data_IF_569968323557
#
_entry.id   IF_569968323557
#
_cell.length_a   1.000
_cell.length_b   1.000
_cell.length_c   1.000
_cell.angle_alpha   90.00
_cell.angle_beta   90.00
_cell.angle_gamma   90.00
#
_symmetry.space_group_name_H-M   'P 1'
#
loop_
_entity.id
_entity.type
_entity.pdbx_description
1 polymer ?
#
# COMPACT_ATOMS: atom_id res chain seq x y z
N UNK A 1 27.37 42.39 12.41
CA UNK A 1 29.00 42.02 12.27
C UNK A 1 28.85 40.76 11.56
N UNK A 2 29.56 40.72 10.30
CA UNK A 2 29.70 39.86 9.72
C UNK A 2 30.27 38.18 10.28
N UNK A 3 29.98 37.29 9.15
CA UNK A 3 30.68 35.86 10.08
C UNK A 3 32.58 36.06 9.58
N UNK A 4 32.59 37.07 8.63
CA UNK A 4 33.88 36.99 7.78
C UNK A 4 34.55 38.04 8.57
N UNK A 5 33.96 39.13 9.21
CA UNK A 5 34.43 39.98 10.43
C UNK A 5 34.88 39.68 11.62
N UNK A 6 33.84 38.33 11.77
CA UNK A 6 33.94 37.76 13.45
C UNK A 6 35.60 36.92 12.50
N UNK A 7 35.46 36.38 12.17
CA UNK A 7 37.08 34.95 11.17
C UNK A 7 38.29 35.74 11.41
N UNK A 8 38.30 37.26 10.77
CA UNK A 8 39.33 37.95 10.17
C UNK A 8 39.94 38.58 11.75
N UNK A 9 39.23 39.01 12.78
CA UNK A 9 39.53 39.84 13.74
C UNK A 9 40.11 39.38 14.93
N UNK A 10 40.72 37.04 14.38
CA UNK A 10 41.40 36.61 15.48
C UNK A 10 42.62 36.02 14.60
N UNK A 11 42.79 36.88 13.97
CA UNK A 11 44.22 36.91 12.93
C UNK A 11 44.94 37.74 13.17
N UNK A 12 45.75 37.61 14.63
CA UNK A 12 46.90 38.20 14.76
C UNK A 12 48.26 37.72 14.19
N UNK A 13 49.47 38.01 14.16
CA UNK A 13 49.98 37.52 13.22
C UNK A 13 50.92 35.96 14.49
N UNK A 14 50.28 34.88 13.72
CA UNK A 14 50.92 33.56 14.15
C UNK A 14 51.33 33.28 15.18
N UNK A 15 50.58 32.10 16.31
CA UNK A 15 50.81 30.83 16.29
C UNK A 15 50.37 29.72 15.81
N UNK A 16 50.71 28.68 16.20
CA UNK A 16 49.91 27.19 15.80
C UNK A 16 48.62 27.62 16.88
N UNK A 17 47.49 26.77 15.39
CA UNK A 17 46.16 27.05 16.05
C UNK A 17 45.62 26.44 17.24
N UNK A 18 44.98 26.38 18.42
CA UNK A 18 44.61 25.17 19.30
C UNK A 18 44.05 23.98 18.52
N UNK A 19 44.03 23.12 18.76
CA UNK A 19 43.11 22.28 18.23
C UNK A 19 41.11 22.53 19.07
N UNK A 20 40.62 23.33 19.60
CA UNK A 20 39.60 24.07 19.73
C UNK A 20 39.52 24.97 18.85
N UNK A 21 40.41 25.64 18.35
CA UNK A 21 40.19 27.17 17.46
C UNK A 21 40.01 26.44 16.32
N UNK A 22 41.13 25.40 15.34
CA UNK A 22 40.95 24.03 15.08
C UNK A 22 39.03 24.14 14.64
N UNK A 23 38.66 23.17 15.64
CA UNK A 23 37.14 23.15 15.95
C UNK A 23 36.28 24.09 15.55
N UNK A 24 36.62 24.78 15.92
CA UNK A 24 35.05 26.60 16.06
C UNK A 24 35.69 26.58 14.66
N UNK A 25 36.98 26.66 13.88
CA UNK A 25 36.98 27.18 12.32
C UNK A 25 36.09 26.18 11.31
N UNK A 26 36.36 24.90 12.06
CA UNK A 26 35.95 23.97 10.86
C UNK A 26 33.95 24.37 11.40
N UNK A 27 33.18 23.93 12.73
CA UNK A 27 32.04 24.06 12.26
C UNK A 27 31.87 25.76 11.87
N UNK A 28 32.25 26.47 11.75
CA UNK A 28 31.98 27.68 11.05
C UNK A 28 32.10 28.02 9.72
N UNK A 29 32.83 26.71 9.45
CA UNK A 29 32.96 26.87 7.62
C UNK A 29 32.10 25.85 7.21
N UNK A 30 31.63 24.57 8.00
CA UNK A 30 30.36 23.69 7.70
C UNK A 30 29.26 24.72 7.81
N UNK A 31 29.01 25.73 8.60
CA UNK A 31 27.61 26.32 8.38
C UNK A 31 27.51 27.24 7.76
N UNK A 32 28.52 28.19 7.26
CA UNK A 32 28.74 29.16 5.77
C UNK A 32 28.24 28.23 4.59
N UNK A 33 29.14 26.93 4.14
CA UNK A 33 28.87 26.24 3.30
C UNK A 33 27.46 25.59 2.98
N UNK A 34 26.90 25.52 4.17
CA UNK A 34 25.44 24.72 4.35
C UNK A 34 24.45 26.17 3.72
N UNK A 35 24.95 27.35 4.39
CA UNK A 35 24.04 28.64 3.63
C UNK A 35 24.29 28.95 2.36
N UNK A 36 25.40 29.08 1.84
CA UNK A 36 25.43 29.08 0.66
C UNK A 36 25.41 27.87 -0.08
N UNK A 37 24.97 26.61 0.13
CA UNK A 37 24.57 25.68 -0.48
C UNK A 37 23.19 25.40 -1.04
N UNK A 38 22.25 25.93 0.82
CA UNK A 38 21.03 26.01 0.34
C UNK A 38 20.53 27.33 -0.98
N UNK A 39 21.38 28.36 -0.24
CA UNK A 39 20.98 30.33 -1.38
C UNK A 39 20.87 29.99 -2.70
N UNK A 40 22.30 29.19 -3.29
CA UNK A 40 22.64 28.37 -4.30
C UNK A 40 21.37 28.19 -5.15
N UNK A 41 21.45 26.72 -4.02
CA UNK A 41 19.97 25.77 -4.04
C UNK A 41 18.57 26.42 -4.82
N UNK A 42 18.29 27.04 -4.26
CA UNK A 42 17.15 28.13 -4.03
C UNK A 42 16.78 28.78 -5.43
N UNK A 43 18.41 29.62 -5.60
CA UNK A 43 18.17 30.02 -7.08
C UNK A 43 18.28 29.58 -8.49
N UNK A 44 18.88 28.44 -8.21
CA UNK A 44 18.63 27.41 -9.10
C UNK A 44 17.41 26.63 -9.57
N UNK A 45 16.31 26.43 -8.44
CA UNK A 45 15.01 26.09 -8.33
C UNK A 45 14.10 27.49 -9.29
N UNK A 46 14.59 28.39 -8.57
CA UNK A 46 13.60 29.49 -8.81
C UNK A 46 13.47 30.22 -10.66
N UNK A 47 14.87 29.81 -11.05
CA UNK A 47 15.02 29.92 -12.60
C UNK A 47 14.14 29.03 -13.39
N UNK A 48 14.71 28.02 -13.04
CA UNK A 48 13.94 26.80 -13.94
C UNK A 48 12.70 27.19 -14.03
N UNK A 49 12.12 27.63 -12.40
CA UNK A 49 10.31 27.65 -12.19
C UNK A 49 10.02 28.64 -13.28
N UNK A 50 10.54 29.69 -13.11
CA UNK A 50 10.59 31.03 -13.97
C UNK A 50 10.40 30.56 -15.32
N UNK A 51 11.65 29.83 -16.38
CA UNK A 51 11.37 29.22 -17.16
C UNK A 51 10.83 28.70 -17.84
N UNK A 52 10.26 27.84 -17.47
CA UNK A 52 9.40 26.63 -17.54
C UNK A 52 8.08 27.68 -17.66
N UNK A 53 7.67 28.81 -16.50
CA UNK A 53 6.45 29.59 -16.84
C UNK A 53 6.22 30.14 -18.02
N UNK A 54 7.30 30.94 -18.35
CA UNK A 54 7.12 31.28 -19.71
C UNK A 54 7.03 31.33 -21.36
N UNK A 55 5.81 31.68 -21.55
CA UNK A 55 4.87 31.06 -22.47
C UNK A 55 5.58 31.44 -23.88
N UNK A 56 6.55 31.80 -23.81
CA UNK A 56 6.88 32.81 -26.02
C UNK A 56 8.35 32.53 -26.19
N UNK A 57 9.27 32.21 -25.41
CA UNK A 57 10.86 32.41 -26.03
C UNK A 57 11.33 31.16 -27.35
N UNK A 58 11.50 31.24 -28.20
CA UNK A 58 11.88 30.17 -29.05
C UNK A 58 13.24 30.22 -29.58
N UNK A 59 13.43 29.26 -30.68
CA UNK A 59 15.01 29.11 -31.32
C UNK A 59 15.88 29.93 -30.55
N UNK A 60 16.87 30.16 -31.78
CA UNK A 60 17.77 31.29 -30.82
C UNK A 60 17.84 32.27 -29.65
N UNK A 61 16.08 32.18 -29.70
CA UNK A 61 16.24 33.48 -28.48
C UNK A 61 15.94 32.62 -26.99
N UNK A 62 15.25 31.52 -27.04
CA UNK A 62 15.49 30.60 -26.06
C UNK A 62 16.53 30.16 -25.74
N UNK A 63 17.27 29.76 -26.58
CA UNK A 63 18.55 28.88 -26.82
C UNK A 63 19.50 30.76 -26.01
N UNK A 64 19.67 31.15 -26.47
CA UNK A 64 20.10 32.36 -25.85
C UNK A 64 19.90 32.83 -24.40
N UNK A 65 18.61 32.81 -23.88
CA UNK A 65 18.15 32.38 -22.44
C UNK A 65 19.17 31.29 -21.35
N UNK A 66 18.44 30.55 -22.01
CA UNK A 66 18.46 29.18 -20.91
C UNK A 66 20.39 29.42 -21.04
N UNK A 67 21.06 30.08 -21.99
CA UNK A 67 22.58 29.80 -22.05
C UNK A 67 22.98 31.15 -20.95
N UNK A 68 22.24 32.25 -20.92
CA UNK A 68 22.63 33.16 -20.42
C UNK A 68 22.34 33.18 -18.76
N UNK A 69 21.00 32.28 -18.41
CA UNK A 69 20.47 32.15 -17.31
C UNK A 69 21.46 31.23 -16.54
N UNK A 70 22.25 29.86 -17.28
CA UNK A 70 23.16 28.98 -16.96
C UNK A 70 24.58 29.72 -16.65
N UNK A 71 24.78 30.45 -17.19
CA UNK A 71 26.04 31.35 -17.20
C UNK A 71 25.93 32.18 -15.59
N UNK A 72 24.72 32.77 -15.71
CA UNK A 72 24.56 33.67 -14.14
C UNK A 72 24.70 32.81 -13.63
N UNK A 73 24.40 32.03 -13.35
CA UNK A 73 23.94 31.32 -12.14
C UNK A 73 25.36 30.25 -11.55
N UNK A 74 25.35 29.84 -12.74
CA UNK A 74 26.99 28.95 -12.12
C UNK A 74 27.76 30.39 -12.13
N UNK A 75 27.69 31.52 -12.23
CA UNK A 75 29.03 32.64 -11.56
C UNK A 75 28.45 32.94 -10.51
N UNK A 76 27.35 32.96 -10.37
CA UNK A 76 26.56 33.28 -8.59
C UNK A 76 27.19 32.07 -7.45
N UNK A 77 27.31 30.90 -8.48
CA UNK A 77 27.65 29.84 -7.35
C UNK A 77 28.79 29.81 -7.36
N UNK A 78 30.10 30.42 -7.84
CA UNK A 78 30.89 30.84 -7.84
C UNK A 78 31.71 31.67 -6.96
N UNK A 79 31.14 33.26 -7.03
CA UNK A 79 30.84 34.19 -6.35
C UNK A 79 30.29 33.50 -4.48
N UNK A 80 29.41 33.12 -4.76
CA UNK A 80 29.02 32.49 -3.11
C UNK A 80 30.04 31.43 -2.39
N UNK A 81 30.47 30.36 -3.64
CA UNK A 81 31.63 29.61 -2.76
C UNK A 81 33.16 29.82 -2.46
N UNK A 82 33.81 31.03 -3.43
CA UNK A 82 34.92 31.49 -3.46
C UNK A 82 35.21 32.16 -2.44
N UNK A 83 34.82 32.81 -1.93
CA UNK A 83 35.22 33.83 -0.07
C UNK A 83 35.59 32.73 0.55
N UNK A 84 34.69 32.04 0.67
CA UNK A 84 34.67 30.79 1.98
C UNK A 84 35.67 29.30 1.31
N UNK A 85 36.35 29.28 0.31
CA UNK A 85 36.76 28.33 -0.47
C UNK A 85 38.69 28.96 0.18
N UNK A 86 38.51 30.18 -0.78
CA UNK A 86 39.99 30.86 -0.61
C UNK A 86 40.09 30.73 1.02
N UNK A 87 39.01 31.49 1.90
CA UNK A 87 39.44 31.14 3.30
C UNK A 87 40.28 30.01 3.98
N UNK A 88 39.41 28.79 3.81
CA UNK A 88 39.45 26.98 4.23
C UNK A 88 41.01 26.93 3.62
N UNK A 89 41.38 27.71 2.31
CA UNK A 89 42.69 27.31 1.49
C UNK A 89 43.96 27.66 2.09
N UNK A 90 43.74 28.90 2.53
CA UNK A 90 44.68 30.04 3.62
C UNK A 90 44.93 29.36 5.10
N UNK A 91 44.01 28.83 5.11
CA UNK A 91 43.89 28.59 6.97
C UNK A 91 44.58 27.19 6.48
N UNK A 92 44.40 26.31 5.25
CA UNK A 92 45.28 24.58 5.25
C UNK A 92 46.58 24.65 4.94
N UNK A 93 46.58 26.20 4.41
CA UNK A 93 48.31 26.63 3.99
C UNK A 93 48.87 26.81 5.18
N UNK A 94 48.38 27.62 6.39
CA UNK A 94 48.98 28.09 7.63
C UNK A 94 49.27 26.71 8.23
N UNK A 95 48.65 25.75 8.56
CA UNK A 95 48.31 24.57 9.57
C UNK A 95 48.81 23.11 8.90
N UNK A 96 48.55 23.01 7.99
CA UNK A 96 48.76 21.77 6.90
C UNK A 96 47.92 20.44 7.89
N UNK A 97 46.50 20.53 7.73
CA UNK A 97 45.63 19.59 8.73
C UNK A 97 44.86 19.02 8.00
N UNK A 98 44.36 17.72 8.12
CA UNK A 98 44.10 16.55 7.36
C UNK A 98 42.76 17.12 7.30
N UNK A 99 41.93 17.40 8.76
CA UNK A 99 40.31 17.48 8.78
C UNK A 99 39.93 18.97 7.97
N UNK A 100 41.11 19.86 8.05
CA UNK A 100 40.69 21.23 7.08
C UNK A 100 40.97 20.90 5.64
N UNK A 101 42.06 19.75 5.05
CA UNK A 101 41.57 19.20 3.63
C UNK A 101 40.39 18.24 3.11
N UNK A 102 40.18 17.91 4.19
CA UNK A 102 38.61 17.20 4.27
C UNK A 102 37.19 17.94 4.27
N UNK A 103 37.71 19.26 4.71
CA UNK A 103 36.71 20.02 4.79
C UNK A 103 36.25 21.07 3.60
N UNK A 104 37.62 21.28 2.92
CA UNK A 104 37.83 21.80 1.25
C UNK A 104 36.92 20.90 0.79
N UNK A 105 37.78 19.77 0.69
CA UNK A 105 36.91 18.85 -0.30
C UNK A 105 35.60 18.96 -0.06
N UNK A 106 34.93 18.68 1.14
CA UNK A 106 33.61 18.68 1.16
C UNK A 106 32.64 20.36 0.50
N UNK A 107 33.05 21.04 1.01
CA UNK A 107 32.86 22.24 0.48
C UNK A 107 33.21 22.27 -0.95
N UNK A 108 34.37 22.01 -1.83
CA UNK A 108 34.59 21.97 -3.55
C UNK A 108 33.44 20.88 -3.94
N UNK A 109 32.96 20.10 -3.02
CA UNK A 109 31.75 18.89 -3.94
C UNK A 109 30.69 19.72 -3.75
N UNK A 110 30.42 20.19 -3.03
CA UNK A 110 28.62 21.01 -2.72
C UNK A 110 28.95 21.84 -4.07
N UNK A 111 29.90 22.82 -4.28
CA UNK A 111 29.84 23.57 -5.08
C UNK A 111 29.76 22.84 -6.90
N UNK A 112 30.23 21.75 -7.10
CA UNK A 112 30.39 20.82 -8.23
C UNK A 112 28.95 20.29 -7.78
N UNK A 113 28.66 20.25 -6.83
CA UNK A 113 26.64 19.14 -6.98
C UNK A 113 26.02 20.75 -7.66
N UNK A 114 25.68 21.75 -7.23
CA UNK A 114 25.29 22.79 -7.32
C UNK A 114 25.81 22.98 -9.07
N UNK A 115 26.60 23.27 -9.63
CA UNK A 115 26.64 23.46 -11.18
C UNK A 115 26.40 22.73 -11.84
N UNK A 116 26.36 21.06 -11.34
CA UNK A 116 25.75 20.18 -12.45
C UNK A 116 24.50 20.46 -11.98
N UNK A 117 23.25 20.55 -10.28
CA UNK A 117 22.46 20.40 -10.76
C UNK A 117 21.87 21.74 -11.48
N UNK A 118 22.41 22.82 -11.58
CA UNK A 118 22.30 23.64 -12.27
C UNK A 118 22.15 23.53 -13.87
N UNK A 119 23.52 22.51 -14.07
CA UNK A 119 23.57 22.00 -15.78
C UNK A 119 21.83 20.88 -16.28
N UNK A 120 21.68 20.60 -15.16
CA UNK A 120 20.37 19.18 -15.38
C UNK A 120 19.43 20.00 -15.66
N UNK A 121 19.37 21.54 -15.12
CA UNK A 121 17.70 21.75 -14.63
C UNK A 121 17.83 22.78 -16.17
N UNK A 122 18.47 23.18 -16.47
CA UNK A 122 18.37 23.89 -17.62
C UNK A 122 18.70 23.04 -18.70
N UNK A 123 19.58 21.81 -18.59
CA UNK A 123 19.05 20.48 -19.52
C UNK A 123 17.57 20.10 -19.82
N UNK A 124 17.20 20.36 -18.74
CA UNK A 124 15.41 19.29 -19.05
C UNK A 124 14.79 20.75 -19.57
N UNK A 125 14.79 22.14 -18.91
CA UNK A 125 13.73 22.98 -20.09
C UNK A 125 14.51 23.32 -21.69
N UNK A 126 15.66 23.05 -21.57
CA UNK A 126 16.12 23.13 -22.89
C UNK A 126 15.22 22.32 -24.22
N UNK A 127 15.22 20.78 -23.49
CA UNK A 127 14.59 19.51 -24.37
C UNK A 127 13.06 19.86 -23.84
N UNK A 128 12.46 20.10 -22.71
CA UNK A 128 11.11 20.34 -22.73
C UNK A 128 10.09 21.64 -23.69
N UNK A 129 11.19 22.23 -23.88
CA UNK A 129 10.35 23.34 -24.43
C UNK A 129 10.72 22.77 -26.25
N UNK A 130 12.01 22.05 -26.44
CA UNK A 130 12.17 21.56 -27.62
C UNK A 130 10.92 20.46 -28.20
N UNK A 131 10.95 19.51 -27.60
CA UNK A 131 9.31 18.77 -27.54
C UNK A 131 8.34 19.47 -27.95
N UNK A 132 7.96 20.62 -27.18
CA UNK A 132 6.98 21.38 -27.60
C UNK A 132 6.56 21.99 -28.60
N UNK A 133 7.93 22.55 -29.25
CA UNK A 133 7.94 23.23 -30.42
C UNK A 133 8.34 22.83 -31.47
N UNK A 134 8.63 21.52 -31.50
CA UNK A 134 9.19 20.40 -32.53
C UNK A 134 10.63 20.78 -33.34
N UNK A 135 11.66 21.48 -32.51
CA UNK A 135 12.89 21.43 -32.68
C UNK A 135 14.29 20.90 -31.30
N UNK A 136 15.11 20.80 -31.90
CA UNK A 136 15.99 19.56 -31.49
C UNK A 136 17.18 20.88 -30.49
N UNK A 137 16.90 21.11 -29.28
CA UNK A 137 17.35 22.20 -28.37
C UNK A 137 18.49 21.27 -27.15
N UNK A 138 18.84 20.17 -27.75
CA UNK A 138 20.27 19.81 -27.00
C UNK A 138 21.26 20.02 -26.83
N UNK A 139 21.70 20.73 -28.08
CA UNK A 139 23.17 21.53 -28.75
C UNK A 139 23.11 22.78 -27.64
N UNK A 140 22.93 22.99 -26.64
CA UNK A 140 23.52 24.25 -25.81
C UNK A 140 24.37 23.59 -24.46
N UNK A 141 23.97 22.33 -24.53
CA UNK A 141 25.35 21.89 -23.28
C UNK A 141 26.74 22.09 -23.24
N UNK A 142 27.18 22.84 -22.68
CA UNK A 142 28.97 23.01 -22.84
C UNK A 142 29.46 21.71 -23.03
N UNK A 143 30.61 21.67 -24.43
CA UNK A 143 31.15 20.01 -25.04
C UNK A 143 31.74 19.04 -23.64
N UNK A 144 32.03 19.66 -22.27
CA UNK A 144 32.52 18.93 -20.89
C UNK A 144 31.57 18.24 -20.67
N UNK A 145 30.15 18.50 -20.84
CA UNK A 145 28.93 17.96 -20.21
C UNK A 145 28.30 17.04 -20.85
N UNK A 146 28.64 16.83 -22.54
CA UNK A 146 27.82 15.95 -23.05
C UNK A 146 27.84 14.50 -23.16
N UNK A 147 28.39 13.90 -21.76
CA UNK A 147 28.46 12.67 -21.32
C UNK A 147 26.97 12.41 -20.42
N UNK A 148 26.55 13.30 -20.27
CA UNK A 148 24.95 13.28 -19.60
C UNK A 148 24.24 12.77 -20.84
N UNK A 149 23.93 11.76 -20.83
CA UNK A 149 23.21 10.90 -22.30
C UNK A 149 21.86 12.06 -22.69
N UNK A 150 21.48 12.72 -23.82
CA UNK A 150 20.40 13.67 -23.89
C UNK A 150 19.33 12.60 -24.23
N UNK A 151 19.73 11.38 -24.44
CA UNK A 151 18.52 10.32 -24.20
C UNK A 151 18.10 9.95 -23.11
N UNK A 152 18.48 10.13 -21.84
CA UNK A 152 18.55 10.11 -20.62
C UNK A 152 16.95 10.78 -20.36
N UNK A 153 17.91 12.38 -20.43
CA UNK A 153 17.59 13.93 -20.11
C UNK A 153 15.85 13.22 -21.20
N UNK A 154 15.68 13.54 -22.67
CA UNK A 154 14.96 13.60 -23.62
C UNK A 154 13.69 12.10 -23.42
N UNK A 155 14.59 11.13 -23.07
CA UNK A 155 12.89 10.01 -21.86
C UNK A 155 12.46 10.34 -20.89
N UNK A 156 13.26 11.44 -20.36
CA UNK A 156 12.59 11.79 -19.03
C UNK A 156 11.76 12.87 -19.49
N UNK A 157 12.00 13.88 -20.14
CA UNK A 157 11.06 15.24 -20.10
C UNK A 157 9.72 14.45 -20.77
N UNK A 158 9.81 13.78 -22.02
CA UNK A 158 8.69 12.93 -22.44
C UNK A 158 7.72 12.36 -21.37
N UNK A 159 8.24 11.31 -20.63
CA UNK A 159 7.63 10.82 -19.25
C UNK A 159 6.68 11.57 -18.72
N UNK A 160 7.16 12.79 -18.14
CA UNK A 160 6.75 13.88 -17.49
C UNK A 160 6.37 15.07 -17.55
N UNK A 161 6.13 15.19 -19.59
CA UNK A 161 5.66 16.40 -19.76
C UNK A 161 4.51 17.03 -19.12
N UNK A 162 3.68 16.12 -19.02
CA UNK A 162 2.26 16.45 -18.67
C UNK A 162 2.08 17.14 -17.33
N UNK A 163 2.80 16.48 -16.27
CA UNK A 163 2.85 17.00 -14.85
C UNK A 163 4.08 18.47 -15.24
N UNK A 164 4.75 18.61 -15.87
CA UNK A 164 5.44 19.72 -15.74
C UNK A 164 4.54 21.09 -16.93
N UNK A 165 3.58 20.59 -17.38
CA UNK A 165 2.51 21.40 -17.98
C UNK A 165 1.33 21.81 -16.69
N UNK A 166 1.78 21.23 -15.92
CA UNK A 166 -0.15 20.80 -14.90
C UNK A 166 0.45 21.66 -13.63
N UNK A 167 1.62 21.30 -13.12
CA UNK A 167 1.77 21.21 -11.69
C UNK A 167 3.74 21.25 -11.48
N UNK A 168 3.63 22.67 -10.98
CA UNK A 168 5.11 23.22 -10.32
C UNK A 168 5.91 22.26 -9.70
N UNK A 169 5.11 21.67 -8.56
CA UNK A 169 5.58 20.78 -7.55
C UNK A 169 6.00 19.47 -7.82
N UNK A 170 6.16 19.05 -8.93
CA UNK A 170 6.87 17.51 -9.39
C UNK A 170 8.04 17.87 -9.80
N UNK A 171 8.61 19.11 -10.00
CA UNK A 171 9.88 19.83 -9.81
C UNK A 171 10.43 19.53 -8.93
N UNK A 172 9.78 19.34 -7.85
CA UNK A 172 10.58 19.57 -6.57
C UNK A 172 11.19 18.23 -6.41
N UNK A 173 10.12 17.07 -6.49
CA UNK A 173 10.51 15.59 -6.45
C UNK A 173 11.89 15.52 -7.13
N UNK A 174 11.79 15.79 -8.40
CA UNK A 174 12.50 15.42 -9.50
C UNK A 174 13.73 16.46 -9.02
N UNK A 175 14.26 17.58 -8.51
CA UNK A 175 14.76 18.07 -7.78
C UNK A 175 15.77 17.30 -6.84
N UNK A 176 15.03 16.81 -5.72
CA UNK A 176 15.45 15.78 -4.79
C UNK A 176 16.10 14.54 -5.31
N UNK A 177 15.78 14.13 -6.00
CA UNK A 177 15.84 12.39 -7.33
C UNK A 177 17.49 13.26 -7.99
N UNK A 178 17.37 14.37 -8.22
CA UNK A 178 18.76 14.90 -9.17
C UNK A 178 19.93 15.37 -8.13
N UNK A 179 18.99 15.76 -6.84
CA UNK A 179 19.92 15.99 -5.97
C UNK A 179 21.00 14.37 -4.69
N UNK A 180 19.96 13.50 -5.14
CA UNK A 180 20.29 12.03 -4.89
C UNK A 180 21.72 11.36 -5.73
N UNK A 181 21.35 11.93 -6.79
CA UNK A 181 22.24 11.71 -7.84
C UNK A 181 23.42 12.40 -8.27
N UNK A 182 23.92 13.63 -7.35
CA UNK A 182 24.64 14.23 -7.63
C UNK A 182 25.84 13.57 -6.38
N UNK A 183 25.71 12.85 -5.35
CA UNK A 183 26.57 12.45 -4.74
C UNK A 183 27.19 10.90 -4.99
N UNK A 184 26.28 10.25 -5.75
CA UNK A 184 26.68 8.38 -6.09
C UNK A 184 26.60 8.47 -7.43
N UNK A 185 27.08 7.06 -7.99
CA UNK A 185 27.07 6.70 -9.28
C UNK A 185 26.36 6.40 -9.71
N UNK A 186 26.48 6.47 -11.19
CA UNK A 186 25.24 6.43 -12.43
C UNK A 186 24.08 5.15 -12.06
N UNK A 187 24.22 4.20 -10.75
CA UNK A 187 23.47 3.61 -10.57
C UNK A 187 22.30 3.58 -10.15
N UNK A 188 22.43 5.39 -8.84
CA UNK A 188 20.94 5.72 -8.48
C UNK A 188 20.32 6.44 -9.39
N UNK A 189 20.85 7.26 -10.22
CA UNK A 189 19.79 7.64 -10.93
C UNK A 189 18.95 6.92 -11.51
N UNK A 190 19.28 5.83 -12.31
CA UNK A 190 18.57 4.85 -12.60
C UNK A 190 17.02 4.28 -12.03
N UNK A 191 17.73 4.10 -10.63
CA UNK A 191 16.92 3.90 -9.49
C UNK A 191 15.54 4.63 -9.09
N UNK A 192 16.38 6.39 -8.72
CA UNK A 192 14.94 6.87 -9.02
C UNK A 192 14.21 7.47 -9.79
N UNK A 193 14.82 7.05 -10.91
CA UNK A 193 14.15 7.27 -12.19
C UNK A 193 12.75 5.92 -12.63
N UNK A 194 13.26 4.82 -12.02
CA UNK A 194 12.25 3.73 -11.83
C UNK A 194 11.65 3.80 -10.66
N UNK A 195 11.65 4.71 -9.80
CA UNK A 195 10.68 4.78 -8.99
C UNK A 195 9.88 6.13 -9.09
N UNK A 196 10.20 7.09 -9.71
CA UNK A 196 9.35 7.97 -10.10
C UNK A 196 8.69 7.71 -11.22
N UNK A 197 8.99 6.36 -12.32
CA UNK A 197 8.43 5.98 -13.12
C UNK A 197 6.74 5.11 -12.52
N UNK A 198 7.11 4.60 -11.65
CA UNK A 198 6.67 3.58 -10.86
C UNK A 198 5.04 4.44 -10.31
N UNK A 199 5.83 5.55 -9.64
CA UNK A 199 4.50 6.61 -9.11
C UNK A 199 3.69 7.29 -9.77
N UNK A 200 4.28 7.23 -11.06
CA UNK A 200 3.40 8.22 -11.85
C UNK A 200 2.36 7.52 -12.75
N UNK A 201 2.57 5.84 -12.71
CA UNK A 201 2.14 4.84 -13.30
C UNK A 201 0.87 4.72 -12.39
N UNK A 202 0.89 4.43 -11.44
CA UNK A 202 0.30 4.87 -10.10
C UNK A 202 -0.85 5.68 -10.19
N UNK A 203 -0.44 6.93 -10.26
CA UNK A 203 -0.90 8.41 -10.40
C UNK A 203 -1.84 8.07 -11.33
N UNK A 204 -1.37 8.14 -12.59
CA UNK A 204 -2.10 7.63 -13.70
C UNK A 204 -2.94 6.95 -13.83
N UNK A 205 -3.56 5.85 -13.72
CA UNK A 205 -4.18 4.27 -13.25
C UNK A 205 -5.01 4.44 -11.93
N UNK A 206 -4.46 5.94 -11.09
CA UNK A 206 -5.56 5.95 -9.97
C UNK A 206 -6.89 6.09 -10.22
N UNK A 207 -7.40 6.73 -10.99
CA UNK A 207 -8.58 7.51 -11.27
C UNK A 207 -9.71 6.02 -12.05
N UNK A 208 -9.16 5.27 -13.15
CA UNK A 208 -9.82 4.13 -13.66
C UNK A 208 -9.91 3.47 -12.70
N UNK A 209 -8.75 3.02 -11.58
CA UNK A 209 -8.56 1.83 -10.11
C UNK A 209 -9.56 2.26 -9.23
N UNK A 210 -9.83 3.54 -8.99
CA UNK A 210 -10.98 4.04 -7.90
C UNK A 210 -12.17 3.32 -8.53
N UNK A 211 -12.46 4.35 -9.52
CA UNK A 211 -14.13 3.76 -10.50
C UNK A 211 -14.13 2.46 -10.22
N UNK A 212 -12.91 1.42 -10.58
CA UNK A 212 -13.62 0.25 -10.61
C UNK A 212 -13.61 -0.32 -9.41
N UNK A 213 -12.89 -0.01 -8.37
CA UNK A 213 -13.17 -0.43 -6.44
C UNK A 213 -14.85 0.33 -6.55
N UNK A 214 -15.44 0.68 -6.72
CA UNK A 214 -16.19 1.95 -6.32
C UNK A 214 -17.63 0.51 -6.63
N UNK A 215 -17.39 0.41 -8.10
CA UNK A 215 -18.18 -0.51 -8.78
C UNK A 215 -18.50 -1.89 -7.64
N UNK A 216 -17.53 -2.17 -7.29
CA UNK A 216 -17.27 -3.93 -6.22
C UNK A 216 -18.78 -3.47 -5.77
N UNK A 217 -19.36 -4.81 -5.55
CA UNK A 217 -20.36 -4.93 -4.91
C UNK A 217 -20.43 -6.71 -4.90
N UNK A 218 -21.37 -7.27 -3.32
CA UNK A 218 -21.26 -8.46 -3.15
C UNK A 218 -22.96 -8.28 -2.90
N UNK A 219 -23.49 -7.75 -3.10
CA UNK A 219 -24.90 -8.46 -2.53
C UNK A 219 -25.79 -9.32 -3.03
N UNK A 220 -25.62 -9.17 -4.92
CA UNK A 220 -25.84 -10.47 -4.87
C UNK A 220 -25.43 -11.51 -4.91
N UNK A 221 -23.80 -11.99 -4.45
CA UNK A 221 -22.81 -12.89 -3.81
C UNK A 221 -23.40 -13.26 -2.68
N UNK A 222 -23.98 -12.04 -1.61
CA UNK A 222 -24.43 -12.65 -0.83
C UNK A 222 -26.26 -13.83 -0.83
N UNK A 223 -26.93 -12.64 -1.41
CA UNK A 223 -27.87 -13.10 -1.66
C UNK A 223 -28.40 -14.66 -2.29
N UNK A 224 -27.33 -14.72 -2.94
CA UNK A 224 -27.38 -16.26 -3.52
C UNK A 224 -26.97 -17.02 -2.42
N UNK A 225 -25.96 -16.78 -1.72
CA UNK A 225 -24.94 -17.83 -0.52
C UNK A 225 -26.66 -18.12 -0.18
N UNK A 226 -27.28 -17.25 0.85
CA UNK A 226 -28.59 -17.44 1.50
C UNK A 226 -29.06 -18.42 1.22
N UNK A 227 -29.85 -18.07 -0.56
CA UNK A 227 -30.63 -19.19 -1.30
C UNK A 227 -30.08 -20.44 -0.76
N UNK A 228 -28.50 -20.74 -1.16
CA UNK A 228 -28.19 -22.12 -1.25
C UNK A 228 -27.94 -22.65 -0.37
N UNK A 229 -27.82 -21.84 0.97
CA UNK A 229 -28.00 -22.55 2.51
C UNK A 229 -28.92 -22.86 2.44
N UNK A 230 -30.03 -22.23 2.38
CA UNK A 230 -31.84 -22.78 2.88
C UNK A 230 -31.64 -23.98 1.88
N UNK A 231 -31.77 -23.76 0.53
CA UNK A 231 -31.58 -25.14 0.13
C UNK A 231 -30.91 -26.18 0.31
N UNK A 232 -29.48 -26.34 0.63
CA UNK A 232 -28.71 -27.15 1.37
C UNK A 232 -29.35 -27.65 2.69
N UNK A 233 -30.27 -26.85 3.87
CA UNK A 233 -30.65 -26.81 4.99
C UNK A 233 -31.90 -27.78 4.59
N UNK A 234 -32.58 -27.58 3.79
CA UNK A 234 -33.92 -28.32 3.11
C UNK A 234 -33.63 -29.83 2.93
N UNK A 235 -33.01 -29.99 1.97
CA UNK A 235 -32.19 -30.72 1.52
C UNK A 235 -31.42 -31.76 2.56
N UNK A 236 -31.03 -31.19 3.51
CA UNK A 236 -30.41 -31.86 4.92
C UNK A 236 -31.93 -32.63 5.85
N UNK A 237 -32.90 -31.72 5.83
CA UNK A 237 -33.76 -32.03 6.55
C UNK A 237 -34.69 -33.27 5.89
N UNK A 238 -34.98 -33.54 4.31
CA UNK A 238 -35.18 -34.46 3.43
C UNK A 238 -34.42 -35.60 3.93
N UNK A 239 -33.48 -35.94 4.31
CA UNK A 239 -32.05 -36.92 4.54
C UNK A 239 -32.84 -37.09 6.37
N UNK A 240 -32.52 -36.09 6.88
CA UNK A 240 -32.75 -36.88 8.41
C UNK A 240 -34.21 -37.14 8.31
N UNK A 241 -35.65 -36.63 7.83
CA UNK A 241 -36.75 -37.19 7.87
C UNK A 241 -36.99 -38.80 7.57
N UNK A 242 -35.74 -38.97 6.15
CA UNK A 242 -36.01 -40.21 5.62
C UNK A 242 -35.10 -41.11 6.21
N UNK A 243 -34.87 -41.04 7.33
CA UNK A 243 -34.07 -42.48 8.30
C UNK A 243 -34.51 -42.99 8.62
N UNK A 244 -33.55 -44.35 8.23
CA UNK A 244 -34.06 -46.07 8.87
C UNK A 244 -34.98 -45.73 9.89
N UNK A 245 -36.26 -46.97 10.13
CA UNK A 245 -36.53 -46.79 11.29
C UNK A 245 -35.70 -47.92 12.01
N UNK A 246 -35.54 -47.88 13.51
CA UNK A 246 -34.55 -48.34 14.31
C UNK A 246 -35.48 -49.99 14.63
N UNK A 247 -35.75 -50.29 14.34
CA UNK A 247 -36.28 -51.94 14.63
C UNK A 247 -36.13 -53.12 13.63
N UNK A 248 -35.20 -52.80 13.06
CA UNK A 248 -34.57 -53.95 12.05
C UNK A 248 -32.99 -54.05 12.25
N UNK A 249 -33.11 -55.59 13.06
CA UNK A 249 -31.59 -55.62 12.87
C UNK A 249 -30.87 -56.73 11.96
N UNK A 250 -30.26 -56.15 10.98
CA UNK A 250 -29.47 -56.61 9.68
C UNK A 250 -28.31 -55.38 8.95
N UNK A 251 -27.79 -56.51 8.26
CA UNK A 251 -26.65 -55.67 7.57
C UNK A 251 -27.01 -54.99 6.38
N UNK A 252 -28.36 -54.96 5.82
CA UNK A 252 -29.12 -53.99 4.75
C UNK A 252 -29.47 -52.76 5.51
N UNK A 253 -29.64 -52.54 7.58
CA UNK A 253 -29.93 -51.54 7.72
C UNK A 253 -28.41 -50.92 7.86
N UNK A 254 -27.29 -51.52 8.01
CA UNK A 254 -25.98 -50.56 7.88
C UNK A 254 -25.83 -50.06 6.77
N UNK A 255 -26.30 -50.52 5.57
CA UNK A 255 -25.81 -50.06 3.94
C UNK A 255 -26.69 -48.65 3.90
N UNK A 256 -28.43 -48.64 4.31
CA UNK A 256 -29.29 -48.27 4.27
C UNK A 256 -28.48 -46.63 5.22
N UNK A 257 -28.26 -46.99 6.61
CA UNK A 257 -27.65 -45.81 7.46
C UNK A 257 -26.36 -44.87 6.97
N UNK A 258 -25.42 -45.82 6.27
CA UNK A 258 -24.50 -45.05 5.89
C UNK A 258 -24.70 -44.45 4.30
N UNK A 259 -25.62 -45.19 3.72
CA UNK A 259 -26.37 -44.14 2.08
C UNK A 259 -26.88 -42.69 2.81
N UNK A 260 -27.38 -43.09 3.73
CA UNK A 260 -28.15 -41.76 3.99
C UNK A 260 -27.34 -40.55 4.88
N UNK A 261 -25.95 -41.08 5.63
CA UNK A 261 -24.93 -40.02 6.05
C UNK A 261 -24.03 -40.17 5.14
N UNK A 262 -23.73 -40.35 4.03
CA UNK A 262 -22.92 -39.87 3.37
C UNK A 262 -23.27 -39.19 2.36
N UNK A 263 -24.72 -38.83 2.15
CA UNK A 263 -25.58 -38.46 1.22
C UNK A 263 -26.23 -36.57 2.34
N UNK A 264 -25.70 -37.28 3.38
CA UNK A 264 -26.14 -35.59 4.49
C UNK A 264 -24.62 -34.85 4.29
N UNK A 265 -23.83 -35.61 4.71
CA UNK A 265 -22.71 -34.93 4.51
C UNK A 265 -21.41 -34.51 3.19
N UNK A 266 -22.57 -35.12 2.13
CA UNK A 266 -22.37 -34.55 0.84
C UNK A 266 -22.64 -33.27 0.67
N UNK A 267 -24.20 -33.11 1.43
CA UNK A 267 -24.92 -31.74 1.20
C UNK A 267 -24.39 -30.71 2.21
N UNK A 268 -23.60 -30.95 3.14
CA UNK A 268 -23.00 -30.35 4.01
C UNK A 268 -21.89 -29.32 3.06
N UNK A 269 -21.08 -30.43 2.84
CA UNK A 269 -19.79 -30.50 2.15
C UNK A 269 -20.06 -28.99 1.10
N UNK A 270 -21.20 -29.24 0.64
CA UNK A 270 -21.66 -28.25 -0.15
C UNK A 270 -21.77 -26.84 -0.11
N UNK A 271 -22.11 -27.11 1.31
CA UNK A 271 -22.82 -25.79 1.72
C UNK A 271 -21.30 -25.10 2.17
N UNK A 272 -20.42 -25.84 2.74
CA UNK A 272 -19.23 -25.20 2.84
C UNK A 272 -18.47 -24.56 1.77
N UNK A 273 -18.39 -25.30 0.45
CA UNK A 273 -18.04 -25.07 -0.35
C UNK A 273 -18.48 -23.72 -0.95
N UNK A 274 -19.56 -23.60 -0.63
CA UNK A 274 -20.12 -22.36 -1.42
C UNK A 274 -19.83 -21.02 -0.25
N UNK A 275 -19.74 -21.44 0.84
CA UNK A 275 -19.59 -20.13 1.79
C UNK A 275 -18.22 -19.99 1.64
N UNK A 276 -17.34 -20.77 1.42
CA UNK A 276 -15.62 -20.62 1.58
C UNK A 276 -15.77 -19.58 -0.19
N UNK A 277 -16.09 -20.15 -0.57
CA UNK A 277 -16.36 -19.59 -2.19
C UNK A 277 -16.58 -18.11 -2.16
N UNK A 278 -17.73 -17.55 -1.35
CA UNK A 278 -17.87 -16.13 -1.21
C UNK A 278 -16.82 -15.47 -0.62
N UNK A 279 -16.65 -15.78 0.82
CA UNK A 279 -15.63 -15.72 1.54
C UNK A 279 -14.36 -15.03 1.17
N UNK A 280 -13.78 -16.00 -0.13
CA UNK A 280 -12.78 -15.43 -0.90
C UNK A 280 -12.71 -14.67 -1.98
N UNK A 281 -14.28 -14.60 -2.62
CA UNK A 281 -14.21 -13.29 -3.25
C UNK A 281 -14.61 -12.19 -2.70
N UNK A 282 -15.10 -12.02 -1.68
CA UNK A 282 -15.12 -10.75 -1.06
C UNK A 282 -13.67 -10.51 0.04
N UNK A 283 -12.99 -11.37 0.23
CA UNK A 283 -11.78 -11.06 0.34
C UNK A 283 -10.54 -10.47 -0.78
N UNK A 284 -10.87 -10.74 -1.81
CA UNK A 284 -10.11 -10.38 -3.05
C UNK A 284 -10.37 -8.73 -3.04
N UNK A 285 -11.88 -8.27 -2.91
CA UNK A 285 -12.43 -7.17 -3.03
C UNK A 285 -11.93 -6.39 -2.22
N UNK A 286 -11.66 -6.37 -0.66
CA UNK A 286 -11.05 -5.82 0.16
C UNK A 286 -9.32 -5.81 0.28
N UNK A 287 -8.71 -6.71 -0.48
CA UNK A 287 -6.98 -7.13 -0.95
C UNK A 287 -7.02 -5.52 -2.33
N UNK A 288 -7.86 -5.45 -2.86
CA UNK A 288 -7.91 -4.62 -3.92
C UNK A 288 -8.00 -3.10 -3.44
N UNK A 289 -8.41 -2.71 -2.67
CA UNK A 289 -8.82 -1.95 -1.62
C UNK A 289 -7.65 -1.69 -1.39
N UNK A 290 -7.32 -2.62 -0.31
CA UNK A 290 -5.91 -2.25 0.54
C UNK A 290 -4.85 -2.08 -0.28
N UNK A 291 -4.30 -2.44 -1.40
CA UNK A 291 -3.32 -2.62 -2.09
C UNK A 291 -3.61 -1.01 -3.12
N UNK A 292 -4.55 -0.70 -2.85
CA UNK A 292 -4.82 0.90 -3.81
C UNK A 292 -4.42 2.14 -2.42
N UNK A 293 -4.93 1.63 -1.10
CA UNK A 293 -4.92 2.33 0.26
C UNK A 293 -3.02 2.55 0.75
N UNK A 294 -2.50 1.62 0.14
CA UNK A 294 -0.92 1.42 0.27
C UNK A 294 -0.08 3.07 -0.65
N UNK A 295 -0.96 2.91 -1.66
CA UNK A 295 -0.33 3.89 -2.37
C UNK A 295 -1.01 5.21 -2.44
N UNK A 296 -1.59 5.53 -1.04
CA UNK A 296 -2.41 6.91 -0.63
C UNK A 296 -1.66 8.39 -0.59
N UNK A 297 -0.05 8.27 0.05
CA UNK A 297 0.35 9.21 -0.01
C UNK A 297 0.62 9.63 -1.74
N UNK A 298 0.73 9.15 -2.56
CA UNK A 298 1.08 9.07 -3.33
C UNK A 298 -0.01 9.25 -4.96
N UNK A 299 -1.34 8.76 -4.69
CA UNK A 299 -2.96 9.53 -5.31
C UNK A 299 -3.16 10.10 -4.91
N UNK A 300 -3.56 10.73 -3.56
CA UNK A 300 -3.83 11.93 -2.73
C UNK A 300 -5.36 11.35 -2.40
N UNK A 301 -6.02 12.00 -1.27
CA UNK A 301 -6.82 12.39 -0.51
C UNK A 301 -8.17 12.44 -0.82
N UNK A 302 -8.21 12.33 -2.68
CA UNK A 302 -9.37 12.69 -3.00
C UNK A 302 -9.82 11.27 -3.82
N UNK A 303 -8.78 10.07 -3.75
CA UNK A 303 -9.07 8.97 -4.21
C UNK A 303 -9.71 7.69 -2.87
N UNK A 304 -10.74 8.28 -2.14
CA UNK A 304 -11.28 7.80 -0.54
C UNK A 304 -11.82 6.62 -1.03
N UNK A 305 -11.65 5.11 -0.64
CA UNK A 305 -12.38 4.40 -0.62
C UNK A 305 -12.88 4.18 0.77
N UNK A 306 -12.70 4.42 1.64
CA UNK A 306 -13.37 4.61 3.18
C UNK A 306 -14.60 3.78 3.36
N UNK A 307 -15.51 4.27 2.73
CA UNK A 307 -17.08 3.95 2.75
C UNK A 307 -17.24 2.75 1.95
N UNK A 308 -16.48 2.83 0.88
CA UNK A 308 -16.32 1.47 0.03
C UNK A 308 -15.94 0.09 0.13
N UNK A 309 -14.66 0.36 1.41
CA UNK A 309 -14.52 -0.71 2.30
C UNK A 309 -15.52 -1.02 3.64
N UNK A 310 -15.90 -0.20 3.90
CA UNK A 310 -17.27 -0.42 4.83
C UNK A 310 -18.44 -0.84 5.10
N UNK A 311 -18.71 -0.83 3.51
CA UNK A 311 -19.87 -1.71 2.95
C UNK A 311 -19.44 -3.01 2.43
N UNK A 312 -18.24 -3.04 1.80
CA UNK A 312 -17.72 -4.71 2.03
C UNK A 312 -17.39 -5.19 3.26
N UNK A 313 -16.63 -4.73 3.69
CA UNK A 313 -16.51 -5.40 5.38
C UNK A 313 -18.02 -6.09 5.90
N UNK A 314 -19.16 -4.84 5.90
CA UNK A 314 -20.20 -5.13 6.70
C UNK A 314 -20.91 -6.16 6.15
N UNK A 315 -20.45 -6.54 4.63
CA UNK A 315 -21.30 -7.80 3.87
C UNK A 315 -20.21 -9.45 4.52
N UNK A 316 -19.04 -8.70 4.47
CA UNK A 316 -18.14 -10.00 5.03
C UNK A 316 -18.67 -10.15 6.42
N UNK A 317 -19.14 -9.81 7.54
CA UNK A 317 -19.50 -9.70 8.54
C UNK A 317 -20.92 -10.76 8.80
N UNK A 318 -21.51 -10.23 7.83
CA UNK A 318 -22.77 -11.26 7.44
C UNK A 318 -22.99 -12.57 6.75
N UNK A 319 -21.70 -13.05 5.92
CA UNK A 319 -21.47 -14.11 5.73
C UNK A 319 -20.96 -14.51 6.67
N UNK A 320 -19.84 -14.22 7.15
CA UNK A 320 -18.96 -14.73 8.66
C UNK A 320 -20.06 -14.99 9.50
N UNK A 321 -21.03 -14.73 9.90
CA UNK A 321 -22.21 -15.04 11.04
C UNK A 321 -22.69 -16.06 10.24
N UNK A 322 -23.51 -16.18 9.27
CA UNK A 322 -23.79 -16.74 8.16
C UNK A 322 -23.00 -18.58 8.34
N UNK A 323 -22.27 -18.48 8.24
CA UNK A 323 -20.88 -19.45 8.40
C UNK A 323 -20.74 -19.97 9.78
N UNK A 324 -20.88 -19.39 11.02
CA UNK A 324 -20.75 -19.50 12.05
C UNK A 324 -21.91 -19.88 12.86
N UNK A 325 -23.02 -19.79 12.19
CA UNK A 325 -24.08 -20.36 12.42
C UNK A 325 -24.93 -21.28 11.72
N UNK A 326 -24.27 -22.23 10.67
CA UNK A 326 -24.70 -22.79 9.75
C UNK A 326 -23.35 -24.08 10.29
N UNK A 327 -22.13 -23.54 10.54
CA UNK A 327 -20.94 -24.51 11.17
C UNK A 327 -22.07 -25.34 12.75
N UNK A 328 -23.03 -24.12 13.29
CA UNK A 328 -23.56 -24.45 14.79
C UNK A 328 -24.56 -25.55 14.45
N UNK A 329 -25.08 -25.39 13.30
CA UNK A 329 -26.67 -26.33 13.21
C UNK A 329 -25.97 -27.99 12.73
N UNK A 330 -24.76 -27.60 11.75
CA UNK A 330 -24.35 -28.66 11.57
C UNK A 330 -23.46 -30.17 12.77
N UNK A 331 -23.02 -29.32 13.38
CA UNK A 331 -22.50 -29.99 14.87
C UNK A 331 -23.70 -30.49 15.82
N UNK A 332 -24.61 -29.87 15.98
CA UNK A 332 -25.92 -30.07 16.43
C UNK A 332 -26.88 -31.06 15.45
N UNK A 333 -26.85 -31.15 14.40
CA UNK A 333 -27.41 -31.90 13.51
C UNK A 333 -26.52 -33.05 13.66
N UNK A 334 -25.32 -33.40 13.36
CA UNK A 334 -24.50 -34.64 13.49
C UNK A 334 -24.51 -35.28 15.17
N UNK A 335 -24.88 -34.08 15.93
CA UNK A 335 -24.90 -34.69 17.39
C UNK A 335 -26.36 -35.70 17.28
N UNK A 336 -27.17 -34.85 16.44
CA UNK A 336 -28.98 -35.80 16.92
C UNK A 336 -28.73 -36.48 16.23
N UNK A 337 -27.68 -36.73 14.83
CA UNK A 337 -27.68 -38.31 13.72
C UNK A 337 -27.22 -39.29 14.85
N UNK A 338 -26.30 -39.29 15.45
CA UNK A 338 -25.71 -40.06 16.17
C UNK A 338 -26.30 -40.41 17.66
N UNK A 339 -27.07 -39.49 18.28
CA UNK A 339 -28.01 -39.76 19.50
C UNK A 339 -29.10 -40.58 19.37
N UNK A 340 -29.75 -40.31 17.89
CA UNK A 340 -30.57 -41.64 17.03
C UNK A 340 -29.68 -42.54 16.78
N UNK A 341 -28.70 -42.85 16.08
CA UNK A 341 -28.67 -44.54 16.20
C UNK A 341 -27.84 -45.13 17.38
N UNK A 342 -27.43 -44.08 18.53
CA UNK A 342 -26.50 -44.77 19.47
C UNK A 342 -27.88 -45.91 20.03
N UNK A 343 -28.94 -44.58 20.47
CA UNK A 343 -30.73 -45.22 20.89
C UNK A 343 -30.98 -46.30 20.39
N UNK A 344 -30.28 -46.97 19.45
CA UNK A 344 -31.09 -47.93 18.57
C UNK A 344 -30.50 -49.27 17.92
N UNK A 345 -28.74 -48.89 18.12
CA UNK A 345 -28.02 -50.37 17.97
C UNK A 345 -27.00 -49.97 19.38
N UNK A 346 -26.71 -51.16 19.58
CA UNK A 346 -24.93 -51.79 20.22
C UNK A 346 -23.85 -51.91 19.29
N UNK A 347 -24.23 -51.15 17.98
CA UNK A 347 -22.78 -50.80 17.16
C UNK A 347 -22.35 -49.87 17.49
N UNK A 348 -22.73 -48.38 18.29
CA UNK A 348 -21.95 -47.39 18.16
C UNK A 348 -21.03 -47.13 19.30
N UNK A 349 -19.78 -47.74 19.33
CA UNK A 349 -19.26 -48.06 20.29
C UNK A 349 -17.66 -46.38 20.30
N UNK A 350 -18.46 -45.34 19.68
CA UNK A 350 -17.23 -44.16 19.83
C UNK A 350 -17.80 -43.42 21.50
N UNK A 351 -16.96 -43.03 22.14
CA UNK A 351 -17.23 -42.37 23.40
C UNK A 351 -17.15 -41.06 23.18
N UNK A 352 -16.67 -40.49 21.48
CA UNK A 352 -16.32 -38.95 21.65
C UNK A 352 -17.68 -37.86 21.09
N UNK A 353 -18.18 -38.38 20.80
CA UNK A 353 -19.58 -37.72 20.61
C UNK A 353 -20.63 -37.27 21.81
N UNK A 354 -20.46 -36.60 22.68
CA UNK A 354 -21.55 -36.21 23.48
C UNK A 354 -23.23 -36.18 22.94
N UNK A 355 -23.87 -36.78 23.89
CA UNK A 355 -25.51 -37.07 23.29
C UNK A 355 -26.14 -35.71 23.12
N UNK A 356 -26.70 -35.50 22.65
CA UNK A 356 -27.69 -33.87 22.20
C UNK A 356 -28.17 -34.11 23.78
N UNK A 357 -28.43 -32.89 24.23
CA UNK A 357 -29.48 -32.33 25.40
C UNK A 357 -30.66 -31.39 24.65
N UNK A 358 -31.53 -31.84 25.48
CA UNK A 358 -32.49 -31.24 25.48
C UNK A 358 -32.75 -29.19 25.03
N UNK A 359 -31.48 -28.63 25.38
CA UNK A 359 -31.12 -27.45 25.40
C UNK A 359 -30.49 -27.07 23.81
N UNK A 360 -29.69 -28.00 23.78
CA UNK A 360 -29.18 -28.40 22.02
C UNK A 360 -29.61 -28.53 20.98
N UNK A 361 -31.45 -29.17 21.20
CA UNK A 361 -32.06 -29.46 20.19
C UNK A 361 -33.25 -28.37 20.18
N UNK A 362 -33.34 -27.93 21.31
CA UNK A 362 -34.07 -26.15 20.69
C UNK A 362 -32.84 -25.47 20.09
N UNK A 363 -31.80 -25.69 20.16
CA UNK A 363 -30.83 -24.33 19.39
C UNK A 363 -30.93 -25.08 18.07
N UNK A 364 -31.16 -26.19 17.94
CA UNK A 364 -30.93 -27.00 16.74
C UNK A 364 -32.34 -26.58 15.84
N UNK A 365 -33.43 -26.59 16.38
CA UNK A 365 -34.09 -26.40 15.72
C UNK A 365 -34.52 -24.57 15.21
N UNK A 366 -34.30 -23.85 16.46
CA UNK A 366 -33.96 -22.98 15.42
C UNK A 366 -33.11 -22.03 14.69
N UNK A 367 -31.73 -22.64 14.82
CA UNK A 367 -30.91 -22.74 13.37
C UNK A 367 -31.21 -23.11 12.76
N UNK A 368 -32.14 -24.03 12.44
CA UNK A 368 -32.91 -24.84 11.30
C UNK A 368 -34.02 -24.28 10.86
N UNK A 369 -34.79 -23.24 11.24
CA UNK A 369 -35.82 -21.91 10.81
C UNK A 369 -35.29 -21.12 10.57
N UNK A 370 -34.05 -20.53 10.96
CA UNK A 370 -33.26 -19.59 10.90
C UNK A 370 -32.45 -19.62 8.85
N UNK A 371 -32.24 -20.63 8.78
CA UNK A 371 -31.63 -21.39 7.67
C UNK A 371 -32.95 -21.97 7.05
N UNK A 372 -34.45 -21.29 7.05
CA UNK A 372 -35.36 -21.67 6.03
C UNK A 372 -35.74 -23.29 5.99
N UNK A 373 -35.71 -23.92 6.93
CA UNK A 373 -35.48 -25.65 6.89
C UNK A 373 -36.90 -25.89 7.78
N UNK A 374 -37.32 -27.13 7.06
CA UNK A 374 -38.81 -27.37 7.25
C UNK A 374 -38.72 -28.34 8.64
N UNK A 375 -38.25 -28.24 9.37
CA UNK A 375 -38.56 -28.58 11.29
C UNK A 375 -38.76 -29.99 10.80
N UNK A 376 -39.32 -30.92 9.61
CA UNK A 376 -40.12 -32.46 9.75
C UNK A 376 -38.85 -33.47 9.88
N UNK A 377 -37.63 -33.48 9.36
CA UNK A 377 -36.45 -33.90 9.81
C UNK A 377 -35.82 -34.48 11.33
N UNK A 378 -35.44 -32.66 11.93
CA UNK A 378 -35.51 -32.78 13.33
C UNK A 378 -36.44 -32.82 14.16
N UNK A 379 -37.83 -33.16 14.49
CA UNK A 379 -38.93 -33.23 14.79
C UNK A 379 -38.66 -34.61 14.94
N UNK A 380 -39.29 -35.61 13.50
CA UNK A 380 -38.73 -37.05 14.34
C UNK A 380 -37.96 -37.65 14.88
N UNK A 381 -36.46 -36.53 14.69
CA UNK A 381 -35.49 -37.45 15.78
C UNK A 381 -35.84 -37.19 17.00
N UNK A 382 -36.46 -35.59 17.50
CA UNK A 382 -36.84 -35.16 18.85
C UNK A 382 -37.99 -36.61 19.18
N UNK A 383 -38.64 -37.02 18.66
CA UNK A 383 -40.03 -37.80 18.84
C UNK A 383 -39.65 -38.77 19.39
N UNK A 384 -38.81 -39.53 18.44
CA UNK A 384 -38.02 -40.98 18.59
C UNK A 384 -36.86 -40.68 19.95
N UNK A 385 -36.19 -39.60 20.12
CA UNK A 385 -35.23 -39.45 21.19
C UNK A 385 -35.69 -39.01 22.74
N UNK A 386 -37.45 -38.99 22.38
CA UNK A 386 -38.59 -38.09 23.62
C UNK A 386 -38.45 -37.04 24.12
N UNK A 387 -37.46 -35.99 23.09
CA UNK A 387 -37.55 -34.86 23.44
C UNK A 387 -38.50 -33.91 23.78
N UNK A 388 -39.86 -34.38 22.91
CA UNK A 388 -41.24 -34.06 22.77
C UNK A 388 -41.90 -33.81 24.57
N UNK A 389 -41.41 -34.86 25.22
CA UNK A 389 -41.96 -35.34 26.72
C UNK A 389 -41.36 -34.95 27.78
N UNK A 390 -39.59 -34.32 27.76
CA UNK A 390 -40.00 -33.68 28.39
C UNK A 390 -39.48 -32.02 28.20
N UNK A 391 -40.33 -31.50 27.34
CA UNK A 391 -40.56 -30.20 27.12
C UNK A 391 -41.09 -29.26 28.22
N UNK A 392 -41.86 -29.79 29.44
CA UNK A 392 -42.91 -29.02 29.94
C UNK A 392 -42.18 -29.19 31.28
N UNK A 393 -40.89 -29.37 31.37
CA UNK A 393 -39.78 -29.92 32.58
C UNK A 393 -38.73 -28.07 32.28
N UNK A 394 -38.49 -27.79 31.41
CA UNK A 394 -37.39 -27.15 30.89
C UNK A 394 -38.02 -25.48 31.55
N UNK A 395 -39.26 -25.27 31.10
CA UNK A 395 -39.61 -24.08 31.37
C UNK A 395 -39.78 -23.24 32.54
N UNK A 396 -39.70 -24.51 33.51
CA UNK A 396 -39.35 -24.12 34.86
C UNK A 396 -37.79 -23.58 35.54
N UNK A 397 -36.69 -23.87 34.54
CA UNK A 397 -35.81 -23.49 34.71
C UNK A 397 -35.25 -21.86 33.98
N UNK A 398 -36.13 -20.98 33.63
CA UNK A 398 -35.96 -19.95 32.90
C UNK A 398 -36.77 -18.86 33.92
N UNK A 399 -37.51 -19.38 34.90
CA UNK A 399 -38.05 -18.23 35.50
C UNK A 399 -37.44 -18.43 37.01
N UNK A 400 -36.02 -18.36 37.02
CA UNK A 400 -35.40 -18.22 38.39
C UNK A 400 -34.04 -18.12 37.15
N UNK A 401 -33.73 -16.44 36.59
CA UNK A 401 -32.59 -16.26 36.66
C UNK A 401 -33.03 -14.58 36.13
#
# INVERSE_FOLDING_TARGET
MGLLDYLTKGWGEKPVVSVVDEGVFIDASKEAAEVNYRECRTAVIESFMANLAEPKLRGKALQEKIRTDYENLNQRIEENFKPLITLVEEFLQSQKSAVVEAQLAEINEKKKVLQQANFVAHSVHGVYSGLQFGGDYSFWLPQETKYLLADDLLFFTRTYKEEFAENPQGFNRIQDTLHLSLGTERYTFGLAERQLRKEYEIKKNAPKTWEEIQKISFIAEEAELKEHIAKATDEIQDVLANLPKLNFDGPQRAVLCAKALNKYHEKCRIADSSMQSVVKMIEKGLQKIEKFEQHRTIIGEKYDCTEKRQEIEKILMDVNEIDYDFSSYQKLADQAVYTYFKSGSSFVRSNKIRPLTAKDFQTLIRLDRQFGGSGKGVAKIGQQLNFAEQAPQINNVERVR
#
